data_IF_780720701162
#
_entry.id   IF_780720701162
#
_cell.length_a   1.000
_cell.length_b   1.000
_cell.length_c   1.000
_cell.angle_alpha   90.00
_cell.angle_beta   90.00
_cell.angle_gamma   90.00
#
_symmetry.space_group_name_H-M   'P 1'
#
loop_
_entity.id
_entity.type
_entity.pdbx_description
1 polymer ?
#
# COMPACT_ATOMS: atom_id res chain seq x y z
N UNK A 1 -14.92 -3.45 -8.99
CA UNK A 1 -15.55 -3.49 -10.57
C UNK A 1 -14.81 -2.66 -11.61
N UNK A 2 -15.08 -2.90 -12.59
CA UNK A 2 -14.06 -1.88 -13.60
C UNK A 2 -15.20 -1.37 -14.87
N UNK A 3 -15.05 -0.79 -15.58
CA UNK A 3 -15.41 -0.73 -17.28
C UNK A 3 -14.19 -0.33 -18.02
N UNK A 4 -13.60 -1.66 -18.87
CA UNK A 4 -12.51 -0.91 -20.23
C UNK A 4 -13.19 -1.11 -21.19
N UNK A 5 -12.33 -0.63 -22.32
CA UNK A 5 -12.41 -0.64 -23.57
C UNK A 5 -11.20 -1.10 -24.05
N UNK A 6 -11.16 -2.56 -24.57
CA UNK A 6 -10.14 -3.40 -25.65
C UNK A 6 -9.90 -2.21 -26.45
N UNK A 7 -8.75 -2.90 -26.91
CA UNK A 7 -8.14 -2.59 -28.20
C UNK A 7 -8.42 -2.80 -29.36
N UNK A 8 -9.75 -3.32 -29.21
CA UNK A 8 -10.78 -3.27 -30.53
C UNK A 8 -11.84 -2.40 -30.29
N UNK A 9 -11.91 -1.65 -29.33
CA UNK A 9 -12.85 -0.65 -29.42
C UNK A 9 -14.11 -1.49 -28.66
N UNK A 10 -14.20 -2.32 -27.85
CA UNK A 10 -15.02 -3.22 -27.41
C UNK A 10 -15.41 -3.04 -26.03
N UNK A 11 -16.27 -2.88 -25.42
CA UNK A 11 -16.56 -2.44 -24.10
C UNK A 11 -16.92 -3.30 -23.10
N UNK A 12 -15.99 -3.50 -22.12
CA UNK A 12 -16.49 -4.66 -20.71
C UNK A 12 -16.77 -4.35 -19.77
N UNK A 13 -17.54 -4.61 -18.85
CA UNK A 13 -18.05 -4.37 -17.79
C UNK A 13 -18.06 -5.81 -16.50
N UNK A 14 -17.37 -5.24 -15.59
CA UNK A 14 -17.28 -6.10 -14.49
C UNK A 14 -17.93 -5.55 -13.42
N UNK A 15 -18.89 -6.71 -12.25
CA UNK A 15 -19.65 -6.36 -10.86
C UNK A 15 -20.69 -5.62 -11.16
N UNK A 16 -20.13 -4.20 -10.29
CA UNK A 16 -21.01 -3.23 -10.16
C UNK A 16 -21.64 -2.03 -11.44
N UNK A 17 -20.31 -2.43 -12.25
CA UNK A 17 -20.23 -1.53 -14.02
C UNK A 17 -21.36 -2.55 -14.77
N UNK A 18 -21.40 -4.03 -14.62
CA UNK A 18 -22.17 -5.10 -15.41
C UNK A 18 -23.42 -5.17 -14.79
N UNK A 19 -24.22 -4.08 -13.91
CA UNK A 19 -25.57 -4.28 -13.71
C UNK A 19 -26.19 -3.52 -14.91
N UNK A 20 -27.78 -4.22 -14.72
CA UNK A 20 -28.80 -3.37 -15.62
C UNK A 20 -28.66 -1.90 -15.72
N UNK A 21 -28.84 -1.39 -16.62
CA UNK A 21 -28.60 0.13 -17.01
C UNK A 21 -27.34 0.58 -17.56
N UNK A 22 -27.14 2.07 -17.89
CA UNK A 22 -25.94 2.38 -18.28
C UNK A 22 -24.92 3.01 -16.90
N UNK A 23 -23.95 3.30 -17.48
CA UNK A 23 -23.27 3.82 -16.35
C UNK A 23 -23.36 4.79 -15.42
N UNK A 24 -23.83 6.07 -15.98
CA UNK A 24 -25.29 6.74 -15.47
C UNK A 24 -25.82 6.31 -14.53
N UNK A 25 -26.58 5.52 -14.52
CA UNK A 25 -27.70 4.87 -13.59
C UNK A 25 -26.77 4.38 -12.52
N UNK A 26 -25.98 3.38 -12.56
CA UNK A 26 -24.91 2.78 -11.91
C UNK A 26 -24.39 4.14 -11.07
N UNK A 27 -23.65 5.16 -11.55
CA UNK A 27 -23.59 6.48 -10.24
C UNK A 27 -24.42 6.86 -9.54
N UNK A 28 -25.56 6.87 -10.03
CA UNK A 28 -27.08 7.59 -9.61
C UNK A 28 -26.95 6.70 -8.63
N UNK A 29 -27.06 5.30 -8.86
CA UNK A 29 -27.53 4.52 -7.76
C UNK A 29 -26.21 4.36 -6.55
N UNK A 30 -25.01 5.15 -6.62
CA UNK A 30 -24.00 5.14 -5.75
C UNK A 30 -22.96 3.96 -5.83
N UNK A 31 -23.02 3.54 -7.22
CA UNK A 31 -22.24 2.32 -7.35
C UNK A 31 -22.35 0.83 -6.59
N UNK A 32 -23.27 0.86 -6.02
CA UNK A 32 -24.01 -0.27 -5.10
C UNK A 32 -23.69 -1.80 -6.26
N UNK A 33 -22.94 -2.46 -5.95
CA UNK A 33 -23.25 -3.56 -6.38
C UNK A 33 -24.25 -4.81 -6.66
N UNK A 34 -24.65 -4.69 -7.89
CA UNK A 34 -26.11 -5.65 -7.57
C UNK A 34 -26.47 -6.92 -7.76
N UNK A 35 -25.11 -7.08 -7.89
CA UNK A 35 -25.06 -8.81 -8.09
C UNK A 35 -23.36 -9.09 -7.97
N UNK A 36 -24.02 -9.97 -6.40
CA UNK A 36 -23.20 -10.53 -5.75
C UNK A 36 -22.23 -11.80 -6.54
N UNK A 37 -21.02 -11.72 -6.49
CA UNK A 37 -20.15 -12.58 -7.02
C UNK A 37 -20.21 -13.86 -5.54
N UNK A 38 -20.56 -15.14 -6.41
CA UNK A 38 -20.58 -15.61 -5.54
C UNK A 38 -19.33 -16.54 -5.04
N UNK A 39 -18.77 -17.86 -4.44
CA UNK A 39 -17.80 -18.14 -4.32
C UNK A 39 -17.29 -18.91 -5.26
N UNK A 40 -18.20 -19.78 -6.08
CA UNK A 40 -17.67 -20.26 -7.76
C UNK A 40 -17.18 -19.24 -8.49
N UNK A 41 -18.11 -17.55 -8.48
CA UNK A 41 -17.56 -16.63 -9.68
C UNK A 41 -15.95 -16.58 -9.75
N UNK A 42 -15.77 -16.41 -11.30
CA UNK A 42 -14.72 -16.15 -11.91
C UNK A 42 -14.87 -14.67 -11.66
N UNK A 43 -13.84 -13.90 -11.27
CA UNK A 43 -13.60 -12.52 -10.93
C UNK A 43 -13.07 -11.74 -12.29
N UNK A 44 -13.32 -11.38 -12.92
CA UNK A 44 -12.72 -10.94 -14.36
C UNK A 44 -11.83 -9.39 -14.30
N UNK A 45 -11.82 -8.95 -13.28
CA UNK A 45 -11.35 -7.54 -13.39
C UNK A 45 -9.96 -8.09 -12.74
N UNK A 46 -9.62 -9.15 -11.93
CA UNK A 46 -8.45 -9.62 -11.59
C UNK A 46 -8.11 -9.97 -13.28
N UNK A 47 -8.32 -10.06 -14.26
CA UNK A 47 -7.51 -10.05 -15.76
C UNK A 47 -6.41 -8.60 -15.97
N UNK A 48 -7.39 -7.51 -15.12
CA UNK A 48 -6.89 -6.03 -15.84
C UNK A 48 -5.98 -5.41 -14.95
N UNK A 49 -6.06 -6.40 -13.62
CA UNK A 49 -5.19 -5.41 -12.35
C UNK A 49 -3.77 -5.84 -12.78
N UNK A 50 -2.47 -4.79 -12.80
CA UNK A 50 -1.59 -5.18 -13.18
C UNK A 50 -1.45 -5.39 -14.56
N UNK A 51 -2.27 -5.46 -15.61
CA UNK A 51 -2.34 -5.25 -17.25
C UNK A 51 -1.42 -4.59 -17.99
N UNK A 52 -0.45 -3.11 -16.99
CA UNK A 52 0.05 -1.96 -17.16
C UNK A 52 -0.75 -1.56 -18.68
N UNK A 53 -1.57 -1.73 -18.69
CA UNK A 53 -2.09 -0.99 -20.00
C UNK A 53 -2.07 -2.21 -21.06
N UNK A 54 -1.37 -2.96 -20.91
CA UNK A 54 -1.40 -4.27 -22.57
C UNK A 54 -3.02 -4.77 -22.70
N UNK A 55 -3.91 -4.52 -21.75
CA UNK A 55 -5.27 -5.16 -21.43
C UNK A 55 -6.10 -3.98 -22.56
N UNK A 56 -6.24 -3.10 -22.05
CA UNK A 56 -7.13 -1.53 -22.54
C UNK A 56 -7.32 -0.20 -21.82
N UNK A 57 -7.92 0.35 -21.97
CA UNK A 57 -8.48 1.15 -21.03
C UNK A 57 -9.25 1.47 -20.15
N UNK A 58 -9.16 1.94 -18.78
CA UNK A 58 -9.79 1.75 -17.68
C UNK A 58 -10.85 2.98 -17.85
N UNK A 59 -12.04 3.16 -18.32
CA UNK A 59 -12.52 4.22 -18.04
C UNK A 59 -13.56 4.60 -17.09
N UNK A 60 -14.03 3.09 -16.15
CA UNK A 60 -14.63 3.67 -14.97
C UNK A 60 -13.65 2.57 -13.94
N UNK A 61 -13.91 3.12 -12.68
CA UNK A 61 -13.30 1.66 -11.52
C UNK A 61 -14.50 2.07 -10.12
N UNK A 62 -14.43 1.37 -9.50
CA UNK A 62 -15.26 0.96 -8.41
C UNK A 62 -14.10 0.26 -7.58
N UNK A 63 -13.48 1.35 -6.56
CA UNK A 63 -12.41 0.82 -5.60
C UNK A 63 -12.84 1.04 -4.10
N UNK A 64 -12.81 -0.03 -3.20
CA UNK A 64 -12.88 -0.56 -1.84
C UNK A 64 -12.16 0.93 -1.04
N UNK A 65 -12.83 2.01 -0.14
CA UNK A 65 -12.25 3.08 0.47
C UNK A 65 -12.04 2.16 1.80
N UNK A 66 -10.60 2.58 2.00
CA UNK A 66 -10.43 2.51 3.66
C UNK A 66 -10.52 3.37 4.41
N UNK A 67 -10.95 3.67 6.19
CA UNK A 67 -10.49 4.75 6.79
C UNK A 67 -8.76 5.23 7.10
N UNK A 68 -8.84 6.27 6.62
CA UNK A 68 -7.81 6.98 7.33
C UNK A 68 -7.72 6.95 8.75
N UNK A 69 -6.34 6.37 8.72
CA UNK A 69 -6.10 6.27 10.41
C UNK A 69 -6.12 7.74 11.31
N UNK A 70 -6.54 7.79 12.21
CA UNK A 70 -6.41 9.38 13.45
C UNK A 70 -5.45 9.77 13.76
N UNK A 71 -4.14 8.52 13.94
CA UNK A 71 -2.77 8.31 14.47
C UNK A 71 -1.96 7.18 13.77
N UNK A 72 -0.89 7.53 13.43
CA UNK A 72 0.07 6.98 12.74
C UNK A 72 1.41 6.94 12.59
N UNK A 73 2.24 5.53 13.24
CA UNK A 73 3.21 5.30 13.62
C UNK A 73 4.10 4.30 12.69
N UNK A 74 5.21 5.52 11.83
CA UNK A 74 5.89 4.88 11.22
C UNK A 74 7.01 4.20 11.53
N UNK A 75 8.07 3.30 11.10
CA UNK A 75 8.73 2.54 11.79
C UNK A 75 9.71 1.99 10.48
N UNK A 76 10.90 2.44 10.57
CA UNK A 76 12.23 1.21 9.92
C UNK A 76 12.79 0.13 10.92
N UNK A 77 13.13 -0.74 9.87
CA UNK A 77 14.19 -2.07 10.00
C UNK A 77 15.19 -2.23 9.06
N UNK A 78 16.38 -1.88 9.73
CA UNK A 78 17.19 -2.57 8.51
C UNK A 78 17.94 -3.95 8.31
N UNK A 79 18.34 -4.68 7.37
CA UNK A 79 19.09 -5.34 7.50
C UNK A 79 20.13 -5.57 6.17
N UNK A 80 21.41 -6.14 6.26
CA UNK A 80 21.95 -6.53 5.22
C UNK A 80 21.50 -8.03 4.41
N UNK A 81 20.65 -8.56 4.74
CA UNK A 81 20.33 -9.73 4.74
C UNK A 81 18.53 -9.99 4.17
N UNK A 82 18.06 -9.55 3.27
CA UNK A 82 16.08 -9.70 3.05
C UNK A 82 15.70 -10.33 3.60
N UNK A 83 16.25 -11.77 3.74
CA UNK A 83 15.16 -12.91 3.90
C UNK A 83 14.85 -12.80 5.84
N UNK A 84 15.77 -11.85 6.27
CA UNK A 84 15.35 -11.44 8.15
C UNK A 84 14.04 -10.59 8.09
N UNK A 85 14.13 -9.75 6.65
CA UNK A 85 13.32 -8.36 6.77
C UNK A 85 11.73 -9.36 6.57
N UNK A 86 12.05 -10.27 5.27
CA UNK A 86 10.36 -11.28 5.09
C UNK A 86 9.89 -11.96 5.99
N UNK A 87 10.68 -12.74 7.00
CA UNK A 87 10.31 -12.95 8.10
C UNK A 87 9.24 -11.94 8.85
N UNK A 88 10.17 -10.67 9.21
CA UNK A 88 9.66 -9.59 9.87
C UNK A 88 8.31 -9.49 9.44
N UNK A 89 8.13 -8.91 8.32
CA UNK A 89 7.26 -8.59 7.37
C UNK A 89 5.96 -9.57 7.32
N UNK A 90 6.23 -11.02 7.07
CA UNK A 90 5.34 -11.85 6.85
C UNK A 90 4.59 -12.00 8.77
N UNK A 91 5.19 -11.63 9.56
CA UNK A 91 3.99 -11.53 10.90
C UNK A 91 3.41 -10.65 11.37
N UNK A 92 3.87 -9.29 10.36
CA UNK A 92 3.04 -8.33 10.93
C UNK A 92 2.05 -7.99 10.08
N UNK A 93 2.03 -9.01 8.83
CA UNK A 93 0.96 -8.93 7.65
C UNK A 93 -0.15 -9.88 8.68
N UNK A 94 0.63 -11.32 8.83
CA UNK A 94 -0.54 -12.06 9.57
C UNK A 94 -1.24 -11.39 10.51
N UNK A 95 -0.60 -10.85 11.75
CA UNK A 95 -0.93 -10.36 12.71
C UNK A 95 -1.71 -9.03 12.45
N UNK A 96 -1.79 -8.36 11.06
CA UNK A 96 -2.25 -6.92 11.00
C UNK A 96 -2.11 -6.11 11.60
N UNK A 97 -0.52 -5.94 12.19
CA UNK A 97 -0.28 -5.13 12.74
C UNK A 97 0.17 -3.65 11.85
N UNK A 98 0.60 -4.15 10.86
CA UNK A 98 0.88 -2.66 10.26
C UNK A 98 -0.33 -2.58 8.59
N UNK A 99 -0.59 -1.13 8.85
CA UNK A 99 -0.88 -0.86 8.10
C UNK A 99 -0.89 -0.82 6.45
N UNK A 100 0.45 -0.06 6.34
CA UNK A 100 1.29 0.09 5.38
C UNK A 100 2.83 -1.12 5.66
N UNK A 101 3.25 -1.20 4.84
CA UNK A 101 4.41 -2.27 4.88
C UNK A 101 5.00 -2.45 3.12
N UNK A 102 6.49 -1.54 3.54
CA UNK A 102 6.94 -2.51 1.77
C UNK A 102 8.56 -2.53 2.44
N UNK A 103 9.34 -3.43 1.80
CA UNK A 103 10.72 -3.56 1.63
C UNK A 103 11.47 -3.01 0.08
N UNK A 104 12.46 -2.63 0.59
CA UNK A 104 13.03 -1.61 -0.72
C UNK A 104 14.55 -1.82 -0.42
N UNK A 105 15.21 -1.45 -1.61
CA UNK A 105 16.72 -1.81 -1.18
C UNK A 105 17.17 -0.28 -0.90
N UNK A 106 18.48 -0.36 -1.30
CA UNK A 106 19.46 1.58 -0.64
C UNK A 106 18.47 2.25 -1.72
N UNK A 107 18.75 1.07 -3.23
CA UNK A 107 18.94 2.00 -4.33
C UNK A 107 17.19 3.16 -4.55
N UNK A 108 16.26 2.26 -4.13
CA UNK A 108 15.25 2.56 -4.07
C UNK A 108 14.72 3.59 -2.93
N UNK A 109 15.27 3.48 -1.84
CA UNK A 109 14.76 4.40 -1.02
C UNK A 109 15.80 5.87 -1.30
N UNK A 110 16.89 5.81 -1.81
CA UNK A 110 17.57 6.59 -2.14
C UNK A 110 16.49 7.51 -3.77
N UNK A 111 16.28 6.93 -4.40
CA UNK A 111 15.46 7.52 -5.68
C UNK A 111 13.87 8.26 -5.14
N UNK A 112 13.62 7.85 -4.16
CA UNK A 112 12.49 8.42 -3.11
C UNK A 112 12.09 9.43 -2.79
N UNK A 113 13.57 9.54 -1.89
CA UNK A 113 13.72 10.89 -0.82
C UNK A 113 15.16 11.62 -1.45
N UNK A 114 15.75 11.36 -2.79
CA UNK A 114 16.38 12.75 -3.05
C UNK A 114 16.07 13.63 -4.23
N UNK A 115 16.20 14.57 -3.87
CA UNK A 115 15.69 15.93 -4.63
C UNK A 115 16.78 15.65 -5.74
N UNK A 116 17.73 15.36 -6.13
CA UNK A 116 18.88 15.37 -6.94
C UNK A 116 19.71 14.42 -6.76
N UNK A 117 20.57 14.29 -8.02
CA UNK A 117 21.33 13.34 -8.02
C UNK A 117 22.30 13.41 -7.54
N UNK A 118 22.89 14.23 -7.00
CA UNK A 118 24.08 14.74 -5.78
C UNK A 118 23.76 13.70 -4.26
N UNK A 119 22.69 14.16 -4.09
CA UNK A 119 21.53 13.68 -2.73
C UNK A 119 21.86 12.64 -3.18
N UNK A 120 20.80 11.68 -3.95
CA UNK A 120 21.00 10.41 -4.31
C UNK A 120 22.13 9.85 -3.92
N UNK A 121 23.54 10.19 -4.53
CA UNK A 121 24.69 9.47 -4.06
C UNK A 121 25.08 9.33 -2.64
N UNK A 122 24.76 10.62 -2.04
CA UNK A 122 25.20 10.56 -0.53
C UNK A 122 24.52 10.39 -0.27
N UNK A 123 22.55 9.71 -0.16
CA UNK A 123 21.93 8.66 0.46
C UNK A 123 22.43 7.36 0.35
N UNK A 124 22.06 6.68 -1.23
CA UNK A 124 22.81 5.45 -1.21
C UNK A 124 24.11 5.15 -0.60
N UNK A 125 25.45 5.92 -0.44
CA UNK A 125 26.70 5.94 0.46
C UNK A 125 26.34 5.61 2.00
N UNK A 126 25.25 5.80 2.72
CA UNK A 126 24.45 5.78 4.08
C UNK A 126 23.49 4.82 4.52
N UNK A 127 22.80 4.45 2.89
CA UNK A 127 21.63 4.04 3.43
C UNK A 127 22.16 2.22 3.67
N UNK A 128 21.41 1.48 4.80
CA UNK A 128 21.75 -0.02 4.93
C UNK A 128 21.21 -0.97 3.46
N UNK A 129 21.74 -1.82 3.00
CA UNK A 129 21.38 -2.56 2.12
C UNK A 129 19.78 -3.01 1.50
N UNK A 130 19.27 -3.01 2.56
CA UNK A 130 17.47 -3.21 2.59
C UNK A 130 16.80 -2.98 3.87
N UNK A 131 16.00 -2.31 3.80
CA UNK A 131 15.05 -1.79 4.55
C UNK A 131 13.69 -2.12 4.90
N UNK A 132 13.23 -2.61 5.60
CA UNK A 132 12.07 -2.70 5.92
C UNK A 132 10.96 -1.27 6.42
N UNK A 133 10.14 -0.86 5.96
CA UNK A 133 9.48 0.31 5.81
C UNK A 133 7.86 -0.01 6.32
N UNK A 134 7.18 -0.18 7.71
CA UNK A 134 6.17 -0.17 7.93
C UNK A 134 5.28 0.67 8.88
N UNK A 135 3.78 1.03 8.92
CA UNK A 135 3.42 2.26 9.69
C UNK A 135 2.05 1.69 10.54
N UNK A 136 2.51 1.87 11.70
CA UNK A 136 1.32 1.29 12.65
C UNK A 136 0.18 2.27 12.21
N UNK A 137 -1.34 1.91 12.35
CA UNK A 137 -2.24 2.90 12.03
C UNK A 137 -3.36 2.42 13.41
N UNK A 138 -3.90 3.31 13.97
CA UNK A 138 -5.29 3.72 14.29
C UNK A 138 -6.38 4.43 14.17
N UNK A 139 -7.61 3.55 14.80
CA UNK A 139 -8.78 4.96 14.12
C UNK A 139 -9.50 5.45 15.15
N UNK A 140 -10.91 5.83 15.00
CA UNK A 140 -11.93 6.17 15.75
C UNK A 140 -12.16 5.20 16.63
N UNK A 141 -12.13 5.83 18.03
CA UNK A 141 -12.67 5.22 19.32
C UNK A 141 -11.83 4.64 19.94
N UNK A 142 -10.84 5.28 20.66
CA UNK A 142 -10.20 5.52 21.57
C UNK A 142 -8.26 4.94 20.45
N UNK A 143 -8.33 5.91 19.86
CA UNK A 143 -6.86 5.99 18.93
C UNK A 143 -5.42 5.96 19.81
N UNK A 144 -5.38 6.59 20.54
CA UNK A 144 -4.19 6.68 21.36
C UNK A 144 -3.66 5.14 21.90
N UNK A 145 -4.95 4.77 22.67
CA UNK A 145 -5.40 3.63 23.72
C UNK A 145 -4.82 2.50 22.53
N UNK A 146 -5.22 2.64 21.49
CA UNK A 146 -5.08 1.60 20.20
C UNK A 146 -3.37 1.79 19.56
N UNK A 147 -3.18 2.54 19.54
CA UNK A 147 -2.06 2.93 19.07
C UNK A 147 -0.70 2.33 20.19
N UNK A 148 -0.81 2.49 21.45
CA UNK A 148 -0.20 1.82 22.45
C UNK A 148 -0.27 0.19 22.39
N UNK A 149 -1.35 -0.16 22.12
CA UNK A 149 -1.89 -1.58 22.17
C UNK A 149 -1.06 -2.23 21.04
N UNK A 150 -1.08 -1.43 20.00
CA UNK A 150 0.03 -1.88 18.96
C UNK A 150 1.12 -1.97 18.54
N UNK A 151 1.65 -0.96 19.43
CA UNK A 151 3.47 -0.69 19.19
C UNK A 151 4.12 -1.65 20.14
N UNK A 152 3.17 -2.26 21.42
CA UNK A 152 3.20 -3.09 22.67
C UNK A 152 3.32 -4.52 21.77
N UNK A 153 2.34 -5.03 21.46
CA UNK A 153 2.36 -6.19 20.50
C UNK A 153 3.63 -6.00 19.30
N UNK A 154 3.85 -5.10 18.58
CA UNK A 154 4.94 -4.87 18.01
C UNK A 154 6.19 -5.05 18.14
N UNK A 155 6.45 -4.70 19.39
CA UNK A 155 8.01 -4.87 20.16
C UNK A 155 7.81 -6.03 21.12
N UNK A 156 6.93 -6.90 21.52
CA UNK A 156 6.71 -8.13 21.87
C UNK A 156 7.23 -9.32 20.70
N UNK A 157 6.25 -8.84 19.17
CA UNK A 157 7.20 -9.55 17.65
C UNK A 157 8.35 -9.72 17.54
N UNK A 158 8.81 -8.38 17.26
CA UNK A 158 10.27 -8.19 16.95
C UNK A 158 11.44 -8.21 18.17
N UNK A 159 11.16 -8.22 19.20
CA UNK A 159 12.22 -8.84 20.35
C UNK A 159 12.16 -10.73 20.17
N UNK A 160 11.08 -11.13 20.29
CA UNK A 160 10.68 -12.52 20.01
C UNK A 160 11.93 -13.03 18.28
N UNK A 161 11.44 -11.93 17.52
CA UNK A 161 12.27 -12.41 16.21
C UNK A 161 13.94 -11.69 15.88
N UNK A 162 14.22 -11.15 17.23
CA UNK A 162 15.36 -10.92 17.23
C UNK A 162 15.79 -9.13 16.46
N UNK A 163 14.45 -8.66 16.13
CA UNK A 163 14.35 -7.20 15.42
C UNK A 163 14.53 -6.05 15.94
N UNK A 164 14.84 -4.97 15.86
CA UNK A 164 14.74 -3.66 16.38
C UNK A 164 13.96 -2.72 15.28
N UNK A 165 13.23 -1.76 15.44
CA UNK A 165 12.85 -0.74 15.21
C UNK A 165 13.76 0.78 15.07
N UNK A 166 13.95 1.38 14.18
CA UNK A 166 14.08 2.84 14.50
C UNK A 166 13.41 4.01 13.99
N UNK A 167 13.39 4.92 14.38
CA UNK A 167 12.81 6.23 13.66
C UNK A 167 13.60 6.85 12.44
N UNK A 168 14.77 6.30 12.22
CA UNK A 168 15.31 7.29 11.48
C UNK A 168 16.30 6.03 10.71
N UNK A 169 16.60 6.39 9.27
CA UNK A 169 17.69 5.53 8.72
C UNK A 169 18.28 6.84 7.76
N UNK A 170 19.83 7.11 8.25
CA UNK A 170 20.83 8.15 7.37
C UNK A 170 20.38 8.84 7.95
N UNK A 171 19.76 10.01 7.06
CA UNK A 171 18.89 11.59 7.58
C UNK A 171 17.32 11.49 7.44
N UNK A 172 17.07 10.10 6.77
CA UNK A 172 15.25 10.31 6.40
C UNK A 172 14.59 9.75 7.73
N UNK A 173 13.71 10.39 8.20
CA UNK A 173 13.01 9.91 9.24
C UNK A 173 11.75 9.47 8.74
N UNK A 174 11.42 7.93 9.50
CA UNK A 174 10.17 6.96 9.36
C UNK A 174 8.61 8.38 8.37
N UNK A 175 9.01 9.55 9.26
CA UNK A 175 7.73 10.45 8.68
C UNK A 175 8.00 10.80 7.25
N UNK A 176 9.38 11.24 7.06
CA UNK A 176 9.15 12.04 5.54
C UNK A 176 9.17 11.42 4.79
N UNK A 177 9.74 9.47 5.06
CA UNK A 177 9.27 8.64 4.23
C UNK A 177 8.33 8.52 3.88
N UNK A 178 7.37 8.41 4.94
CA UNK A 178 5.75 8.07 4.74
C UNK A 178 5.22 8.71 3.72
N UNK A 179 5.64 10.47 3.70
CA UNK A 179 5.42 11.17 2.91
C UNK A 179 5.83 10.93 1.70
N UNK A 180 7.11 11.10 1.66
CA UNK A 180 7.54 10.36 -0.07
C UNK A 180 6.63 9.22 -0.67
N UNK A 181 6.55 8.02 -0.17
CA UNK A 181 5.89 7.07 -0.41
C UNK A 181 4.18 7.32 -1.23
N UNK A 182 3.59 8.25 -0.30
CA UNK A 182 2.57 9.01 -0.73
C UNK A 182 2.48 10.11 -1.61
N UNK A 183 3.61 10.37 -1.98
CA UNK A 183 3.31 11.70 -3.10
C UNK A 183 2.69 11.35 -3.90
N UNK A 184 3.40 10.47 -4.90
CA UNK A 184 2.68 9.84 -6.19
C UNK A 184 0.83 10.12 -6.46
N UNK A 185 0.71 9.48 -5.05
CA UNK A 185 -0.57 9.22 -5.61
C UNK A 185 -1.61 10.64 -4.71
N UNK A 186 -0.89 11.69 -4.22
CA UNK A 186 -1.34 12.52 -3.46
C UNK A 186 -1.18 13.66 -5.50
N UNK A 187 -0.36 13.47 -5.39
CA UNK A 187 -0.06 14.54 -7.06
C UNK A 187 0.59 13.65 -7.93
N UNK A 188 -0.15 13.09 -8.70
CA UNK A 188 -0.04 12.56 -10.07
C UNK A 188 0.12 13.46 -11.28
N UNK A 189 1.46 13.24 -11.68
CA UNK A 189 1.48 14.37 -12.70
C UNK A 189 0.84 15.15 -13.62
#
# INVERSE_FOLDING_TARGET
>A
STEVVFGTGDMFRTGAAAGPGGIEEQRAAGGRQKEAAGPSAMSLHRLLQGAQGTMGIVTWASARCELIPDREQPYFISANDPAKLLEVARWLIRLRLANELVILNAADVAALCADDDSAYDQLLAKLPSWVLFFCLGSYKYLPDMRMEGLIEDTRELLQRLGAQTVQSIASITAREFLEAIRRPSAEPY
#
